data_IF_038516696862
#
_entry.id   IF_038516696862
#
_cell.length_a   1.000
_cell.length_b   1.000
_cell.length_c   1.000
_cell.angle_alpha   90.00
_cell.angle_beta   90.00
_cell.angle_gamma   90.00
#
_symmetry.space_group_name_H-M   'P 1'
#
loop_
_entity.id
_entity.type
_entity.pdbx_description
1 polymer ?
#
# COMPACT_ATOMS: atom_id res chain seq x y z
N UNK A 1 12.24 50.01 58.42
CA UNK A 1 12.96 49.37 59.29
C UNK A 1 12.36 47.44 58.34
N UNK A 2 12.82 46.58 58.17
CA UNK A 2 13.95 45.88 57.87
C UNK A 2 13.70 45.65 56.52
N UNK A 3 14.80 45.13 55.81
CA UNK A 3 15.40 44.80 54.70
C UNK A 3 14.96 42.87 55.00
N UNK A 4 14.31 42.31 54.41
CA UNK A 4 14.82 40.74 54.31
C UNK A 4 15.13 40.74 52.67
N UNK A 5 16.48 40.00 53.03
CA UNK A 5 17.28 39.50 51.89
C UNK A 5 16.85 38.04 51.24
N UNK A 6 16.81 38.31 50.00
CA UNK A 6 16.40 36.77 49.39
C UNK A 6 17.91 36.23 48.87
N UNK A 7 18.37 35.50 49.65
CA UNK A 7 19.27 34.52 48.87
C UNK A 7 18.57 33.91 48.07
N UNK A 8 19.39 33.83 46.50
CA UNK A 8 19.69 33.01 45.80
C UNK A 8 19.92 31.86 46.16
N UNK A 9 19.16 30.76 45.49
CA UNK A 9 19.68 29.35 45.48
C UNK A 9 21.31 28.77 44.39
N UNK A 10 22.35 28.87 45.09
CA UNK A 10 23.27 28.16 44.36
C UNK A 10 23.09 26.91 43.31
N UNK A 11 23.18 26.94 42.29
CA UNK A 11 23.14 26.01 41.31
C UNK A 11 24.44 25.01 41.34
N UNK A 12 24.79 24.43 41.94
CA UNK A 12 25.46 23.10 41.93
C UNK A 12 25.85 22.36 41.02
N UNK A 13 27.38 22.27 40.88
CA UNK A 13 27.69 22.00 39.62
C UNK A 13 27.34 20.93 38.92
N UNK A 14 26.98 20.91 37.72
CA UNK A 14 26.96 19.56 36.66
C UNK A 14 27.95 18.55 36.98
N UNK A 15 27.54 17.46 36.99
CA UNK A 15 28.67 16.16 36.93
C UNK A 15 28.96 15.65 35.80
N UNK A 16 30.35 15.96 35.47
CA UNK A 16 30.84 15.43 34.08
C UNK A 16 30.30 14.12 33.04
N UNK A 17 29.63 14.55 32.01
CA UNK A 17 29.01 13.70 31.44
C UNK A 17 29.78 12.06 30.95
N UNK A 18 29.38 10.80 31.71
CA UNK A 18 30.15 9.97 31.34
C UNK A 18 30.32 9.76 30.04
N UNK A 19 31.75 10.06 29.49
CA UNK A 19 32.03 9.53 28.21
C UNK A 19 31.16 8.38 27.61
N UNK A 20 30.72 8.63 26.53
CA UNK A 20 29.56 7.30 25.46
C UNK A 20 30.48 6.14 25.59
N UNK A 21 29.84 5.07 25.85
CA UNK A 21 30.90 3.86 26.05
C UNK A 21 31.11 3.51 24.26
N UNK A 22 32.55 3.35 23.81
CA UNK A 22 32.79 3.44 23.17
C UNK A 22 32.11 1.90 22.41
N UNK A 23 31.48 1.76 21.22
CA UNK A 23 31.08 0.86 21.08
C UNK A 23 31.80 -0.43 20.80
N UNK A 24 31.84 -1.59 21.28
CA UNK A 24 33.21 -2.65 20.69
C UNK A 24 33.44 -2.75 19.34
N UNK A 25 34.88 -2.25 19.57
CA UNK A 25 35.36 -2.45 18.12
C UNK A 25 34.97 -4.38 17.58
N UNK A 26 34.54 -4.32 16.21
CA UNK A 26 34.33 -5.68 16.01
C UNK A 26 35.43 -6.55 16.19
N UNK A 27 35.21 -7.78 16.55
CA UNK A 27 36.29 -8.63 16.61
C UNK A 27 37.00 -8.88 15.13
N UNK A 28 38.77 -9.01 15.40
CA UNK A 28 39.15 -8.92 14.21
C UNK A 28 39.31 -10.52 13.54
N UNK A 29 38.15 -11.09 14.06
CA UNK A 29 38.03 -12.33 13.09
C UNK A 29 36.50 -12.41 12.66
N UNK A 30 35.56 -11.67 12.95
CA UNK A 30 34.38 -11.35 12.26
C UNK A 30 34.95 -11.33 11.01
N UNK A 31 34.62 -12.39 9.70
CA UNK A 31 34.51 -11.99 8.65
C UNK A 31 33.29 -11.20 8.15
N UNK A 32 33.91 -10.51 8.05
CA UNK A 32 32.74 -9.25 7.62
C UNK A 32 32.50 -9.30 5.76
N UNK A 33 31.10 -10.38 5.46
CA UNK A 33 31.20 -10.49 4.34
C UNK A 33 30.67 -9.21 3.51
N UNK A 34 31.27 -8.64 2.26
CA UNK A 34 31.42 -7.67 1.43
C UNK A 34 29.57 -7.58 1.02
N UNK A 35 28.93 -6.58 0.83
CA UNK A 35 27.82 -6.09 0.42
C UNK A 35 27.88 -7.13 -0.65
N UNK A 36 26.69 -8.31 -1.06
CA UNK A 36 26.25 -8.37 -1.96
C UNK A 36 25.92 -7.71 -3.63
N UNK A 37 26.54 -8.01 -4.60
CA UNK A 37 26.18 -7.35 -5.39
C UNK A 37 24.64 -7.24 -6.15
N UNK A 38 23.79 -8.50 -5.46
CA UNK A 38 22.41 -8.43 -6.34
C UNK A 38 21.57 -8.93 -4.68
N UNK A 39 20.59 -8.30 -4.30
CA UNK A 39 19.52 -8.68 -3.37
C UNK A 39 18.25 -9.04 -4.08
N UNK A 40 17.73 -10.17 -3.76
CA UNK A 40 16.53 -10.71 -4.06
C UNK A 40 15.18 -10.33 -3.52
N UNK A 41 14.38 -9.38 -3.20
CA UNK A 41 13.62 -9.39 -1.93
C UNK A 41 12.18 -10.54 -2.00
N UNK A 42 11.99 -11.27 -1.18
CA UNK A 42 10.85 -12.00 -1.43
C UNK A 42 9.66 -11.62 -0.46
N UNK A 43 8.56 -10.98 -0.90
CA UNK A 43 7.31 -10.86 0.22
C UNK A 43 7.13 -11.91 0.49
N UNK A 44 6.85 -12.78 1.68
CA UNK A 44 6.04 -13.92 2.11
C UNK A 44 4.76 -14.11 2.96
N UNK A 45 3.99 -14.56 2.56
CA UNK A 45 3.05 -15.05 3.30
C UNK A 45 1.80 -16.34 3.12
N UNK A 46 2.28 -17.26 3.92
CA UNK A 46 2.05 -18.92 3.59
C UNK A 46 2.60 -19.33 2.42
N UNK A 47 3.89 -19.68 2.28
CA UNK A 47 4.77 -20.01 1.36
C UNK A 47 5.98 -21.40 2.04
N UNK A 48 5.57 -21.68 3.10
CA UNK A 48 6.71 -22.70 3.50
C UNK A 48 7.25 -23.30 2.51
N UNK A 49 6.48 -23.91 1.67
CA UNK A 49 6.26 -25.39 1.24
C UNK A 49 7.64 -24.93 -0.31
N UNK A 50 7.66 -23.14 -0.75
CA UNK A 50 7.87 -22.93 -1.94
C UNK A 50 9.10 -22.50 -1.71
N UNK A 51 9.43 -21.98 -0.35
CA UNK A 51 10.91 -21.49 0.11
C UNK A 51 12.14 -22.04 -0.13
N UNK A 52 12.06 -23.46 -0.14
CA UNK A 52 13.15 -24.30 -0.55
C UNK A 52 13.83 -24.73 -1.87
N UNK A 53 12.35 -24.18 -2.65
CA UNK A 53 12.78 -24.96 -4.16
C UNK A 53 12.98 -23.27 -4.83
N UNK A 54 12.27 -22.15 -4.24
CA UNK A 54 12.88 -21.00 -4.82
C UNK A 54 14.65 -20.71 -4.37
N UNK A 55 14.93 -21.08 -3.52
CA UNK A 55 16.28 -21.26 -3.12
C UNK A 55 17.27 -22.10 -4.03
N UNK A 56 16.75 -23.23 -4.49
CA UNK A 56 17.38 -23.92 -5.03
C UNK A 56 17.56 -23.25 -6.60
N UNK A 57 16.79 -23.34 -6.98
CA UNK A 57 16.40 -22.03 -8.24
C UNK A 57 17.56 -21.17 -8.71
N UNK A 58 17.39 -20.04 -7.72
CA UNK A 58 18.34 -19.05 -7.65
C UNK A 58 19.54 -19.59 -7.61
N UNK A 59 19.84 -20.26 -6.61
CA UNK A 59 21.08 -20.93 -6.56
C UNK A 59 21.53 -21.31 -8.08
N UNK A 60 20.81 -21.84 -8.79
CA UNK A 60 20.94 -22.31 -10.12
C UNK A 60 21.12 -21.63 -11.07
N UNK A 61 20.32 -20.26 -11.47
CA UNK A 61 20.24 -19.35 -12.10
C UNK A 61 21.17 -18.42 -11.52
N UNK A 62 21.33 -18.08 -10.76
CA UNK A 62 22.59 -16.78 -10.14
C UNK A 62 23.77 -17.30 -9.74
N UNK A 63 24.32 -18.86 -10.37
CA UNK A 63 25.81 -19.12 -10.31
C UNK A 63 26.61 -18.28 -10.80
N UNK A 64 27.49 -17.90 -10.26
CA UNK A 64 28.63 -17.13 -10.46
C UNK A 64 28.37 -15.83 -10.47
N UNK A 65 27.35 -15.33 -9.66
CA UNK A 65 27.13 -13.90 -9.31
C UNK A 65 27.27 -13.91 -8.01
N UNK A 66 27.13 -13.25 -7.22
CA UNK A 66 27.62 -12.56 -5.84
C UNK A 66 26.09 -11.91 -5.02
N UNK A 67 25.28 -12.81 -4.58
CA UNK A 67 23.78 -12.58 -4.55
C UNK A 67 23.21 -13.34 -2.91
N UNK A 68 22.00 -11.87 -2.20
CA UNK A 68 21.52 -12.47 -1.19
C UNK A 68 20.23 -12.79 -1.69
N UNK A 69 19.26 -13.34 -1.01
CA UNK A 69 17.91 -13.50 -1.06
C UNK A 69 17.23 -12.70 0.69
N UNK A 70 16.37 -12.17 0.78
CA UNK A 70 15.84 -11.71 2.19
C UNK A 70 13.92 -11.87 1.52
N UNK A 71 13.89 -13.08 2.67
CA UNK A 71 12.35 -13.67 2.92
C UNK A 71 11.59 -12.30 3.96
N UNK A 72 10.59 -11.40 3.52
CA UNK A 72 10.02 -10.53 4.57
C UNK A 72 8.86 -11.16 4.59
N UNK A 73 8.81 -12.14 5.98
CA UNK A 73 7.56 -12.51 6.06
C UNK A 73 6.36 -11.99 6.74
N UNK A 74 5.51 -11.46 6.58
CA UNK A 74 4.30 -11.19 7.15
C UNK A 74 3.50 -11.90 8.32
N UNK A 75 4.30 -12.51 9.08
CA UNK A 75 3.83 -13.27 10.11
C UNK A 75 2.77 -14.39 10.06
N UNK A 76 3.85 -14.83 8.57
CA UNK A 76 2.96 -16.70 8.25
C UNK A 76 3.01 -17.49 9.67
N UNK A 77 1.58 -17.99 9.99
CA UNK A 77 0.94 -19.09 10.71
C UNK A 77 1.49 -20.26 10.45
N UNK A 78 2.10 -20.61 8.93
CA UNK A 78 2.45 -21.94 8.53
C UNK A 78 3.49 -22.95 8.83
N UNK A 79 4.69 -21.84 9.63
CA UNK A 79 6.56 -22.10 9.23
C UNK A 79 7.54 -21.44 8.37
N UNK A 80 6.61 -20.69 7.45
CA UNK A 80 7.50 -19.81 6.20
C UNK A 80 8.44 -19.32 6.91
N UNK A 81 8.52 -18.19 8.27
CA UNK A 81 9.72 -17.58 8.63
C UNK A 81 10.56 -18.65 9.15
N UNK A 82 10.01 -19.86 9.32
CA UNK A 82 10.98 -20.77 10.37
C UNK A 82 11.77 -21.58 9.36
N UNK A 83 11.27 -22.03 8.40
CA UNK A 83 12.12 -22.55 6.96
C UNK A 83 12.86 -21.70 6.87
N UNK A 84 12.33 -20.08 6.27
CA UNK A 84 13.34 -19.53 5.94
C UNK A 84 14.82 -19.18 6.45
N UNK A 85 14.16 -19.56 8.14
CA UNK A 85 16.22 -19.05 8.88
C UNK A 85 16.43 -20.12 8.68
N UNK A 86 16.03 -21.64 8.67
CA UNK A 86 16.79 -22.77 9.11
C UNK A 86 17.45 -22.98 7.78
N UNK A 87 17.45 -22.36 6.60
CA UNK A 87 18.02 -22.20 5.21
C UNK A 87 19.04 -21.24 5.38
N UNK A 88 18.98 -20.22 6.15
CA UNK A 88 19.76 -19.63 6.61
C UNK A 88 21.42 -19.50 7.48
N UNK A 89 20.68 -20.40 8.49
CA UNK A 89 21.54 -21.40 9.44
C UNK A 89 22.53 -22.20 8.29
N UNK A 90 22.56 -22.57 7.36
CA UNK A 90 23.29 -23.90 6.21
C UNK A 90 23.68 -22.25 4.90
N UNK A 91 23.08 -21.63 4.49
CA UNK A 91 23.28 -20.41 3.51
C UNK A 91 23.42 -19.43 4.22
N UNK A 92 24.39 -18.63 4.36
CA UNK A 92 24.34 -17.26 4.39
C UNK A 92 23.56 -16.19 3.30
N UNK A 93 23.33 -16.25 1.97
CA UNK A 93 23.13 -16.00 1.38
C UNK A 93 21.83 -15.73 1.53
N UNK A 94 20.87 -16.72 2.31
CA UNK A 94 19.44 -16.64 2.94
C UNK A 94 19.16 -15.72 4.03
N UNK A 95 18.37 -14.90 3.93
CA UNK A 95 17.86 -14.00 5.27
C UNK A 95 16.37 -13.84 5.35
N UNK A 96 16.14 -14.04 6.80
CA UNK A 96 14.68 -13.70 6.66
C UNK A 96 14.43 -12.43 7.79
N UNK A 97 13.22 -11.55 7.43
CA UNK A 97 12.97 -10.77 8.17
C UNK A 97 11.62 -10.76 8.56
N UNK A 98 11.00 -11.12 9.45
CA UNK A 98 9.75 -11.58 10.48
C UNK A 98 8.89 -10.01 10.59
N UNK A 99 8.03 -9.94 10.09
CA UNK A 99 7.22 -8.34 10.63
C UNK A 99 5.86 -8.97 11.67
N UNK A 100 5.98 -7.93 12.29
CA UNK A 100 4.98 -8.22 13.41
C UNK A 100 4.22 -7.14 13.73
N UNK A 101 2.66 -7.96 13.65
CA UNK A 101 1.61 -6.35 13.90
C UNK A 101 1.32 -5.55 12.44
N UNK A 102 2.18 -6.08 11.58
CA UNK A 102 1.71 -4.89 9.92
C UNK A 102 1.88 -6.18 8.79
N UNK A 103 1.10 -5.96 8.17
CA UNK A 103 1.14 -6.69 6.73
C UNK A 103 0.71 -5.67 5.65
N UNK A 104 1.00 -6.21 4.47
CA UNK A 104 1.22 -5.86 3.33
C UNK A 104 2.36 -6.17 2.14
N UNK A 105 1.73 -6.27 1.14
CA UNK A 105 3.02 -6.58 0.20
C UNK A 105 4.38 -5.27 -0.06
N UNK A 106 3.44 -4.18 -0.31
CA UNK A 106 5.13 -2.76 -0.64
C UNK A 106 5.04 -2.60 0.34
N UNK A 107 4.75 -2.81 1.46
CA UNK A 107 5.83 -2.48 2.60
C UNK A 107 6.44 -3.58 3.60
N UNK A 108 6.09 -5.33 2.61
CA UNK A 108 7.72 -5.95 2.68
C UNK A 108 8.46 -5.90 1.82
N UNK A 109 8.53 -5.85 0.50
CA UNK A 109 8.98 -5.16 -0.25
C UNK A 109 10.18 -3.62 0.12
N UNK A 110 9.60 -2.84 0.65
CA UNK A 110 10.19 -1.83 1.13
C UNK A 110 11.06 -2.05 2.09
N UNK A 111 10.90 -2.59 3.23
CA UNK A 111 11.22 -3.34 4.12
C UNK A 111 12.50 -3.84 3.93
N UNK A 112 12.41 -4.68 3.39
CA UNK A 112 13.54 -6.00 2.23
C UNK A 112 14.73 -5.01 1.45
N UNK A 113 13.86 -4.12 0.65
CA UNK A 113 15.16 -3.18 0.00
C UNK A 113 15.93 -2.40 0.86
N UNK A 114 15.08 -1.84 1.87
CA UNK A 114 16.52 -1.00 2.88
C UNK A 114 17.46 -2.02 3.58
N UNK A 115 16.50 -3.06 3.79
CA UNK A 115 17.72 -3.91 4.85
C UNK A 115 18.91 -4.88 3.79
N UNK A 116 18.74 -4.21 2.84
CA UNK A 116 19.85 -4.85 1.83
C UNK A 116 20.93 -3.78 2.16
N UNK A 117 22.14 -3.43 1.65
CA UNK A 117 23.34 -3.14 1.38
C UNK A 117 23.62 -3.42 -0.47
N UNK A 118 23.10 -4.58 -1.22
CA UNK A 118 23.50 -4.64 -2.91
C UNK A 118 23.26 -3.41 -3.70
N UNK A 119 24.29 -3.64 -4.43
CA UNK A 119 23.88 -2.63 -5.75
C UNK A 119 22.71 -2.61 -6.56
N UNK A 120 22.38 -3.78 -6.73
CA UNK A 120 20.67 -3.96 -7.18
C UNK A 120 20.11 -4.65 -6.35
N UNK A 121 18.66 -4.34 -6.55
CA UNK A 121 17.58 -5.08 -5.90
C UNK A 121 16.79 -5.46 -6.73
N UNK A 122 15.99 -6.74 -6.63
CA UNK A 122 15.11 -7.45 -7.23
C UNK A 122 14.07 -7.47 -6.10
N UNK A 123 13.09 -7.71 -6.80
CA UNK A 123 11.66 -8.16 -6.45
C UNK A 123 11.29 -9.33 -7.01
N UNK A 124 10.44 -10.24 -5.81
CA UNK A 124 9.83 -11.34 -6.86
C UNK A 124 8.92 -12.30 -5.89
N UNK A 125 8.05 -12.60 -6.02
CA UNK A 125 7.05 -13.24 -5.40
C UNK A 125 7.55 -14.76 -4.91
N UNK A 126 7.28 -15.01 -3.89
CA UNK A 126 7.23 -16.11 -3.71
C UNK A 126 6.46 -17.59 -3.78
N UNK A 127 5.75 -17.61 -4.79
CA UNK A 127 4.77 -18.53 -5.10
C UNK A 127 5.05 -19.40 -6.48
N UNK A 128 6.26 -19.25 -6.90
CA UNK A 128 7.09 -19.62 -8.05
C UNK A 128 6.46 -19.58 -9.38
N UNK A 129 5.46 -18.58 -9.71
CA UNK A 129 4.91 -18.09 -10.72
C UNK A 129 6.09 -17.87 -11.53
N UNK A 130 6.88 -16.68 -11.23
CA UNK A 130 7.76 -15.43 -11.67
C UNK A 130 9.00 -17.12 -12.43
N UNK A 131 9.37 -15.99 -13.46
CA UNK A 131 10.87 -17.26 -14.43
C UNK A 131 11.77 -16.57 -13.60
N UNK A 132 12.78 -17.22 -12.33
CA UNK A 132 14.03 -17.15 -11.92
C UNK A 132 15.09 -16.68 -13.37
N UNK A 133 15.03 -17.18 -14.52
CA UNK A 133 15.52 -17.34 -15.11
C UNK A 133 16.07 -15.37 -15.55
N UNK A 134 14.99 -14.88 -16.01
CA UNK A 134 15.03 -13.44 -15.96
C UNK A 134 16.20 -12.67 -15.48
N UNK A 135 16.27 -13.01 -14.12
CA UNK A 135 17.11 -12.02 -13.03
C UNK A 135 18.89 -11.88 -13.62
N UNK A 136 19.19 -12.68 -14.22
CA UNK A 136 20.40 -12.65 -15.05
C UNK A 136 20.96 -11.74 -15.51
N UNK A 137 19.58 -11.74 -16.76
CA UNK A 137 19.38 -10.92 -17.97
C UNK A 137 18.99 -9.12 -17.60
N UNK A 138 18.19 -9.65 -16.15
CA UNK A 138 18.49 -8.01 -15.59
C UNK A 138 19.68 -7.33 -14.97
N UNK A 139 19.97 -8.62 -14.27
CA UNK A 139 21.67 -7.35 -13.53
C UNK A 139 22.24 -7.28 -15.06
N UNK A 140 22.58 -7.74 -15.73
CA UNK A 140 23.10 -7.71 -16.79
C UNK A 140 23.17 -6.15 -17.71
N UNK A 141 21.66 -6.08 -18.17
CA UNK A 141 21.16 -4.48 -18.04
C UNK A 141 21.36 -3.47 -17.52
N UNK A 142 21.30 -3.47 -16.65
CA UNK A 142 21.63 -2.74 -15.55
C UNK A 142 23.02 -2.40 -14.99
N UNK A 143 23.74 -3.43 -15.09
CA UNK A 143 25.21 -3.37 -15.10
C UNK A 143 26.13 -2.68 -16.63
N UNK A 144 25.48 -2.97 -17.34
CA UNK A 144 25.59 -1.83 -18.60
C UNK A 144 25.32 -0.55 -18.72
N UNK A 145 24.59 -0.34 -17.76
CA UNK A 145 24.17 1.32 -17.22
C UNK A 145 22.41 1.49 -18.61
N UNK A 146 22.18 0.46 -19.32
CA UNK A 146 21.10 0.34 -20.29
C UNK A 146 20.09 1.03 -19.77
N UNK A 147 19.38 0.52 -18.39
CA UNK A 147 18.65 1.06 -17.67
C UNK A 147 18.56 1.57 -15.76
N UNK A 148 17.82 2.02 -15.58
CA UNK A 148 17.93 1.95 -13.88
C UNK A 148 16.83 0.94 -13.60
N UNK A 149 15.61 0.56 -14.46
CA UNK A 149 14.97 -0.69 -14.09
C UNK A 149 14.16 -1.27 -14.91
N UNK A 150 14.96 -2.61 -14.39
CA UNK A 150 14.87 -3.68 -15.60
C UNK A 150 13.37 -4.53 -14.95
N UNK A 151 12.33 -5.48 -16.05
CA UNK A 151 11.16 -5.28 -15.18
C UNK A 151 10.57 -6.45 -16.16
N UNK A 152 10.20 -7.86 -15.34
CA UNK A 152 9.77 -8.76 -16.23
C UNK A 152 8.56 -8.83 -16.88
N UNK A 153 8.17 -8.62 -18.55
CA UNK A 153 7.26 -8.66 -18.27
C UNK A 153 6.17 -9.63 -19.17
N UNK A 154 5.33 -10.05 -18.99
CA UNK A 154 4.47 -11.01 -19.03
C UNK A 154 3.41 -11.12 -20.80
N UNK A 155 3.34 -9.45 -21.29
CA UNK A 155 3.00 -9.25 -22.06
C UNK A 155 3.99 -8.42 -23.37
N UNK A 156 5.08 -8.70 -23.44
CA UNK A 156 5.98 -7.84 -24.20
C UNK A 156 6.40 -9.61 -25.31
N UNK A 157 6.67 -9.53 -26.18
CA UNK A 157 7.18 -10.62 -27.75
C UNK A 157 8.11 -11.60 -26.93
N UNK A 158 7.73 -12.79 -26.77
CA UNK A 158 8.13 -13.60 -25.85
C UNK A 158 7.60 -14.36 -24.86
N UNK A 159 7.11 -13.31 -23.99
CA UNK A 159 6.48 -13.41 -22.82
C UNK A 159 5.46 -14.14 -22.61
N UNK A 160 5.01 -14.69 -21.58
CA UNK A 160 3.89 -15.71 -21.37
C UNK A 160 2.68 -15.38 -19.95
N UNK A 161 1.65 -14.96 -20.31
CA UNK A 161 0.67 -14.83 -19.11
C UNK A 161 0.07 -16.51 -19.02
N UNK A 162 0.22 -17.83 -19.29
CA UNK A 162 -0.35 -19.23 -19.21
C UNK A 162 -0.64 -19.22 -17.73
N UNK A 163 -0.01 -18.58 -16.52
CA UNK A 163 -0.55 -19.18 -15.35
C UNK A 163 -1.75 -18.47 -15.25
N UNK A 164 -2.36 -17.12 -16.06
CA UNK A 164 -3.70 -16.80 -15.67
C UNK A 164 -4.66 -16.92 -16.45
N UNK A 165 -5.76 -17.05 -15.36
CA UNK A 165 -7.10 -17.56 -16.18
C UNK A 165 -7.11 -16.39 -17.60
N UNK A 166 -7.89 -16.57 -18.18
CA UNK A 166 -8.54 -15.52 -19.49
C UNK A 166 -9.03 -14.73 -19.07
N UNK A 167 -9.90 -14.58 -17.82
CA UNK A 167 -10.75 -13.62 -17.39
C UNK A 167 -9.22 -12.66 -16.45
N UNK A 168 -8.64 -13.19 -15.56
CA UNK A 168 -7.99 -12.70 -15.02
C UNK A 168 -6.77 -11.74 -16.47
N UNK A 169 -6.60 -12.55 -17.33
CA UNK A 169 -5.43 -12.05 -18.20
C UNK A 169 -6.37 -10.64 -19.06
N UNK A 170 -7.29 -10.57 -19.16
CA UNK A 170 -7.98 -9.67 -19.85
C UNK A 170 -8.31 -8.22 -18.71
N UNK A 171 -8.06 -8.65 -17.80
CA UNK A 171 -9.00 -7.50 -16.78
C UNK A 171 -7.23 -6.68 -16.37
N UNK A 172 -6.22 -7.94 -16.48
CA UNK A 172 -4.45 -7.35 -16.09
C UNK A 172 -4.25 -6.68 -17.17
N UNK A 173 -4.46 -6.91 -18.66
CA UNK A 173 -4.67 -6.31 -19.59
C UNK A 173 -5.01 -4.55 -19.65
N UNK A 174 -6.46 -4.84 -19.36
CA UNK A 174 -7.10 -3.53 -19.14
C UNK A 174 -6.55 -2.40 -17.98
N UNK A 175 -6.45 -2.85 -16.80
CA UNK A 175 -5.68 -2.36 -15.73
C UNK A 175 -4.66 -1.60 -16.14
N UNK A 176 -3.63 -2.12 -16.87
CA UNK A 176 -2.10 -1.78 -17.37
C UNK A 176 -2.35 -0.51 -18.33
N UNK A 177 -3.22 -1.06 -18.97
CA UNK A 177 -3.32 0.12 -20.43
C UNK A 177 -4.10 1.46 -20.15
N UNK A 178 -4.88 1.42 -18.71
CA UNK A 178 -5.46 2.11 -18.20
C UNK A 178 -4.37 3.41 -17.15
N UNK A 179 -3.59 2.57 -16.81
CA UNK A 179 -2.43 2.74 -15.94
C UNK A 179 -1.18 3.74 -16.41
N UNK A 180 -1.07 2.97 -17.53
CA UNK A 180 0.10 3.80 -18.98
C UNK A 180 -0.54 4.79 -19.41
N UNK A 181 -1.91 4.93 -19.59
CA UNK A 181 -2.40 6.13 -20.26
C UNK A 181 -3.04 7.07 -19.17
N UNK A 182 -3.41 7.32 -18.02
CA UNK A 182 -3.52 7.96 -16.83
C UNK A 182 -2.02 8.23 -16.06
N UNK A 183 -0.95 7.40 -16.16
CA UNK A 183 0.50 7.99 -15.76
C UNK A 183 1.70 8.03 -16.28
N UNK A 184 0.93 8.13 -18.06
CA UNK A 184 2.43 8.47 -18.95
C UNK A 184 3.41 7.44 -19.27
N UNK A 185 3.29 5.76 -18.54
CA UNK A 185 4.11 4.89 -18.45
C UNK A 185 4.20 4.25 -19.84
N UNK A 186 5.59 4.03 -20.67
CA UNK A 186 5.50 3.66 -21.49
C UNK A 186 6.72 2.23 -21.09
N UNK A 187 5.11 1.10 -20.41
CA UNK A 187 5.95 -0.47 -20.27
C UNK A 187 4.76 -0.87 -20.51
N UNK A 188 4.35 -2.46 -21.28
CA UNK A 188 3.28 -3.02 -21.11
C UNK A 188 2.88 -4.00 -19.83
N UNK A 189 3.82 -3.71 -18.72
CA UNK A 189 3.20 -4.53 -17.47
C UNK A 189 4.04 -3.46 -16.42
N UNK A 190 3.46 -2.30 -16.34
CA UNK A 190 3.97 -1.53 -15.57
C UNK A 190 3.38 -1.95 -13.61
N UNK A 191 2.49 -3.31 -13.91
CA UNK A 191 2.23 -4.18 -12.45
C UNK A 191 2.99 -5.22 -12.09
N UNK A 192 3.97 -5.72 -12.63
CA UNK A 192 4.80 -6.76 -12.35
C UNK A 192 5.14 -7.17 -11.00
N UNK A 193 4.94 -8.06 -10.80
CA UNK A 193 5.82 -8.23 -9.19
C UNK A 193 7.16 -8.66 -9.06
N UNK A 194 7.88 -9.19 -10.52
CA UNK A 194 8.90 -9.14 -11.07
C UNK A 194 10.12 -8.11 -11.71
N UNK A 195 10.63 -7.16 -10.91
CA UNK A 195 11.85 -6.30 -11.35
C UNK A 195 12.75 -5.99 -10.27
N UNK A 196 13.54 -5.47 -11.32
CA UNK A 196 15.29 -5.10 -10.85
C UNK A 196 15.61 -3.44 -10.46
N UNK A 197 15.73 -2.77 -9.53
CA UNK A 197 16.29 -1.86 -9.80
C UNK A 197 17.60 -1.54 -9.24
N UNK A 198 18.31 -0.34 -9.79
CA UNK A 198 19.59 0.09 -9.12
C UNK A 198 18.95 0.71 -7.46
N UNK A 199 20.34 0.61 -6.61
CA UNK A 199 20.07 1.16 -5.05
C UNK A 199 19.74 2.37 -5.89
N UNK A 200 20.74 3.36 -6.17
CA UNK A 200 20.86 4.85 -6.29
C UNK A 200 19.46 5.59 -6.92
N UNK A 201 18.97 4.66 -7.93
CA UNK A 201 17.86 5.02 -8.67
C UNK A 201 16.49 4.78 -7.67
N UNK A 202 16.35 3.41 -6.65
CA UNK A 202 15.48 3.41 -5.58
C UNK A 202 15.39 4.54 -4.42
N UNK A 203 16.92 4.78 -4.10
CA UNK A 203 16.91 5.92 -3.18
C UNK A 203 16.70 6.82 -3.20
N UNK A 204 16.32 7.54 -4.23
CA UNK A 204 16.04 8.24 -5.02
C UNK A 204 14.07 8.67 -4.96
N UNK A 205 14.20 7.67 -4.66
CA UNK A 205 11.99 7.76 -4.88
C UNK A 205 11.84 7.15 -3.27
N UNK A 206 12.25 6.66 -2.99
CA UNK A 206 12.01 5.44 -1.35
C UNK A 206 11.15 6.73 -0.45
N UNK A 207 11.79 7.76 -0.19
CA UNK A 207 11.04 8.80 0.94
C UNK A 207 9.50 9.04 0.34
N UNK A 208 9.25 9.19 -0.92
CA UNK A 208 7.99 8.90 -1.44
C UNK A 208 7.25 8.00 -1.77
N UNK A 209 7.37 6.70 -2.37
CA UNK A 209 6.86 5.39 -1.76
C UNK A 209 6.03 5.47 -0.70
N UNK A 210 4.59 4.72 -1.39
CA UNK A 210 3.67 4.02 -0.06
C UNK A 210 4.15 2.77 0.62
N UNK A 211 4.03 3.16 2.23
CA UNK A 211 4.18 1.66 2.77
C UNK A 211 2.76 0.56 2.39
N UNK A 212 2.00 1.29 2.03
CA UNK A 212 0.21 1.10 1.91
C UNK A 212 0.00 0.29 0.43
N UNK A 213 -0.59 -0.70 0.37
CA UNK A 213 -0.91 -1.09 -1.23
C UNK A 213 0.21 -2.57 -1.77
N UNK A 214 -0.38 -2.87 -2.66
CA UNK A 214 0.25 -4.23 -3.22
C UNK A 214 0.93 -4.06 -4.84
N UNK A 215 1.09 -2.69 -5.39
CA UNK A 215 2.27 -2.94 -6.66
C UNK A 215 2.90 -1.74 -6.45
N UNK A 216 4.53 -2.52 -5.84
CA UNK A 216 5.46 -1.76 -5.22
C UNK A 216 5.81 -1.10 -7.02
N UNK A 217 6.11 -2.30 -7.81
CA UNK A 217 6.70 -1.03 -9.10
C UNK A 217 6.06 -0.24 -9.74
N UNK A 218 4.88 -0.19 -9.17
CA UNK A 218 3.60 0.93 -10.01
C UNK A 218 4.25 2.30 -9.44
N UNK A 219 3.89 2.21 -7.46
CA UNK A 219 4.81 3.20 -6.63
C UNK A 219 6.06 3.51 -7.16
N UNK A 220 7.09 3.07 -7.49
CA UNK A 220 8.28 3.27 -7.76
C UNK A 220 8.02 4.74 -9.31
N UNK A 221 7.73 3.44 -10.00
CA UNK A 221 7.70 4.30 -11.39
C UNK A 221 6.53 6.01 -11.65
N UNK A 222 5.53 5.82 -10.87
CA UNK A 222 4.35 7.04 -10.51
C UNK A 222 5.42 7.84 -9.80
N UNK A 223 6.36 7.47 -8.80
CA UNK A 223 7.10 8.40 -7.93
C UNK A 223 8.21 9.18 -8.77
N UNK A 224 8.26 8.33 -9.26
CA UNK A 224 9.30 8.90 -10.53
C UNK A 224 9.16 9.71 -11.87
N UNK A 225 7.90 9.84 -12.02
CA UNK A 225 7.67 11.19 -12.84
C UNK A 225 8.53 10.61 -14.60
N UNK A 226 8.68 9.68 -15.35
CA UNK A 226 9.72 9.27 -16.21
C UNK A 226 10.79 10.22 -15.67
N UNK A 227 11.72 9.65 -14.80
CA UNK A 227 12.64 10.50 -14.35
C UNK A 227 13.81 8.92 -14.45
N UNK A 228 13.19 7.62 -14.56
CA UNK A 228 14.17 6.66 -14.79
C UNK A 228 13.78 5.94 -16.15
N UNK A 229 15.01 5.56 -16.53
CA UNK A 229 15.00 4.81 -17.25
C UNK A 229 14.43 3.41 -17.57
N UNK A 230 13.43 2.54 -17.94
CA UNK A 230 12.97 1.08 -17.79
C UNK A 230 13.49 0.70 -18.55
N UNK A 231 13.68 -1.03 -18.92
CA UNK A 231 13.76 -1.69 -19.84
C UNK A 231 12.64 -3.09 -19.93
N UNK A 232 12.03 -3.51 -20.70
CA UNK A 232 11.14 -5.04 -20.45
C UNK A 232 11.91 -5.84 -20.64
N UNK A 233 12.06 -7.30 -20.02
CA UNK A 233 12.67 -8.67 -20.58
C UNK A 233 11.28 -9.43 -20.56
N UNK A 234 11.03 -9.64 -21.89
CA UNK A 234 10.24 -11.45 -21.90
C UNK A 234 10.14 -12.16 -20.74
N UNK A 235 9.29 -12.67 -19.94
CA UNK A 235 9.15 -13.22 -19.15
C UNK A 235 7.76 -13.91 -18.90
N UNK A 236 8.07 -15.86 -18.40
CA UNK A 236 6.94 -16.31 -18.62
C UNK A 236 6.59 -16.46 -17.14
N UNK A 237 5.24 -15.91 -17.03
CA UNK A 237 4.39 -16.88 -15.68
C UNK A 237 3.97 -17.52 -15.83
N UNK A 238 4.56 -18.59 -15.07
CA UNK A 238 4.19 -20.52 -14.64
C UNK A 238 2.66 -20.16 -13.81
N UNK A 239 2.19 -21.41 -14.21
CA UNK A 239 1.17 -22.03 -13.17
C UNK A 239 1.70 -22.26 -11.66
N UNK A 240 0.38 -21.73 -10.76
CA UNK A 240 0.74 -22.13 -9.62
C UNK A 240 0.96 -23.53 -8.83
N UNK A 241 1.92 -23.84 -8.35
CA UNK A 241 2.30 -25.26 -7.66
C UNK A 241 1.45 -25.23 -6.59
N UNK A 242 1.78 -24.29 -5.68
CA UNK A 242 1.09 -24.86 -4.20
C UNK A 242 0.41 -22.82 -3.42
N UNK A 243 -0.21 -23.11 -2.92
CA UNK A 243 -1.10 -22.19 -2.45
C UNK A 243 -2.43 -21.45 -3.14
N UNK A 244 -3.22 -20.99 -2.67
CA UNK A 244 -4.33 -20.32 -2.83
C UNK A 244 -4.43 -18.80 -3.22
N UNK A 245 -4.70 -18.46 -4.78
CA UNK A 245 -4.83 -16.87 -4.87
C UNK A 245 -5.65 -16.30 -4.21
N UNK A 246 -5.26 -15.14 -3.69
CA UNK A 246 -5.47 -14.06 -2.60
C UNK A 246 -6.48 -12.98 -3.37
N UNK A 247 -7.13 -12.72 -4.60
CA UNK A 247 -7.51 -11.93 -5.42
C UNK A 247 -8.76 -11.32 -4.85
N UNK A 248 -8.56 -10.39 -3.97
CA UNK A 248 -9.95 -10.36 -3.36
C UNK A 248 -10.32 -8.66 -4.51
N UNK A 249 -11.63 -8.57 -4.25
CA UNK A 249 -12.20 -7.05 -4.38
C UNK A 249 -11.69 -5.61 -3.88
N UNK A 250 -11.12 -5.96 -2.77
CA UNK A 250 -9.80 -5.25 -2.08
C UNK A 250 -9.03 -4.44 -3.19
N UNK A 251 -8.39 -5.73 -4.21
CA UNK A 251 -7.25 -5.51 -4.62
C UNK A 251 -7.69 -4.27 -6.17
N UNK A 252 -8.61 -4.33 -6.35
CA UNK A 252 -9.12 -2.70 -7.52
C UNK A 252 -9.30 -1.64 -6.57
N UNK A 253 -9.93 -1.88 -5.46
CA UNK A 253 -9.86 -0.50 -5.27
C UNK A 253 -8.64 0.24 -4.44
N UNK A 254 -7.64 -0.92 -3.57
CA UNK A 254 -6.20 -0.18 -3.41
C UNK A 254 -5.46 0.12 -4.71
N UNK A 255 -5.88 -0.22 -5.94
CA UNK A 255 -5.42 0.53 -7.00
C UNK A 255 -5.88 1.51 -7.62
N UNK A 256 -7.10 1.62 -7.37
CA UNK A 256 -7.44 3.27 -7.84
C UNK A 256 -7.14 3.80 -6.94
N UNK A 257 -6.99 3.32 -5.41
CA UNK A 257 -6.23 4.29 -4.51
C UNK A 257 -4.92 4.98 -4.61
N UNK A 258 -4.41 4.31 -4.76
CA UNK A 258 -2.94 4.27 -5.22
C UNK A 258 -2.73 5.53 -6.64
N UNK A 259 -3.52 5.16 -8.01
CA UNK A 259 -3.71 5.74 -8.91
C UNK A 259 -4.08 7.05 -8.81
N UNK A 260 -5.36 7.49 -8.35
CA UNK A 260 -5.67 8.87 -8.05
C UNK A 260 -4.60 9.50 -6.84
N UNK A 261 -4.20 8.50 -6.06
CA UNK A 261 -2.84 9.47 -4.69
C UNK A 261 -2.18 10.19 -5.59
N UNK A 262 -1.54 9.38 -6.79
CA UNK A 262 -0.46 9.57 -7.62
C UNK A 262 -0.85 10.82 -8.52
N UNK A 263 -2.21 10.51 -9.26
CA UNK A 263 -2.59 11.25 -9.99
C UNK A 263 -2.88 12.97 -9.06
N UNK A 264 -3.10 13.01 -8.27
CA UNK A 264 -3.49 14.15 -7.10
C UNK A 264 -2.05 14.91 -6.16
N UNK A 265 -1.14 13.69 -6.66
CA UNK A 265 0.12 14.64 -5.70
C UNK A 265 0.31 14.30 -4.58
N UNK A 266 -0.69 13.35 -4.24
CA UNK A 266 -1.10 12.92 -2.18
C UNK A 266 -2.20 13.77 -2.05
N UNK A 267 -2.66 14.95 -2.70
CA UNK A 267 -3.39 16.13 -2.21
C UNK A 267 -4.77 15.14 -2.16
N UNK A 268 -5.24 14.40 -2.29
CA UNK A 268 -6.15 13.53 -2.51
C UNK A 268 -6.30 11.99 -1.87
N UNK A 269 -6.26 11.60 -0.35
CA UNK A 269 -5.89 10.23 0.18
C UNK A 269 -6.97 9.56 -0.35
N UNK A 270 -6.24 8.05 -0.48
CA UNK A 270 -6.72 6.79 -1.38
C UNK A 270 -7.98 6.57 -0.27
N UNK A 271 -7.91 6.82 1.35
CA UNK A 271 -9.17 6.50 1.93
C UNK A 271 -10.70 7.69 1.98
N UNK A 272 -9.97 8.89 1.41
CA UNK A 272 -11.21 10.11 1.09
C UNK A 272 -11.55 9.18 -0.28
N UNK A 273 -11.33 8.97 -1.22
CA UNK A 273 -11.47 8.56 -2.48
C UNK A 273 -12.66 7.11 -2.58
N UNK A 274 -12.26 6.11 -1.46
CA UNK A 274 -12.82 5.01 -1.07
C UNK A 274 -14.34 5.70 -0.54
N UNK A 275 -14.16 7.16 0.71
CA UNK A 275 -14.71 7.33 1.12
C UNK A 275 -16.35 7.77 -0.08
N UNK A 276 -15.91 8.54 -0.82
CA UNK A 276 -16.62 9.40 -2.05
C UNK A 276 -17.56 8.34 -2.72
N UNK A 277 -16.71 7.06 -3.44
CA UNK A 277 -16.87 6.41 -3.70
C UNK A 277 -18.59 5.58 -2.87
N UNK A 278 -17.81 5.00 -1.50
CA UNK A 278 -19.13 4.63 -0.84
C UNK A 278 -19.95 5.71 -0.84
N UNK A 279 -19.81 6.63 -0.44
CA UNK A 279 -21.05 7.49 -0.44
C UNK A 279 -21.73 7.97 -1.79
N UNK A 280 -20.75 7.53 -2.81
CA UNK A 280 -22.23 7.37 -4.46
C UNK A 280 -23.06 6.28 -4.29
N UNK A 281 -22.46 5.36 -3.96
CA UNK A 281 -23.71 3.74 -3.43
C UNK A 281 -24.82 4.25 -2.64
N UNK A 282 -24.63 5.21 -1.69
CA UNK A 282 -25.05 5.53 -0.35
C UNK A 282 -26.92 6.15 -1.40
N UNK A 283 -26.16 6.91 -2.23
CA UNK A 283 -26.95 7.66 -3.48
C UNK A 283 -28.04 6.71 -3.65
N UNK A 284 -27.53 5.66 -4.27
CA UNK A 284 -28.43 4.32 -4.72
C UNK A 284 -29.59 3.94 -4.25
N UNK A 285 -28.55 3.55 -3.08
CA UNK A 285 -29.14 2.81 -1.34
C UNK A 285 -30.79 3.61 -1.30
N UNK A 286 -30.84 4.94 -1.21
CA UNK A 286 -31.21 6.04 -0.26
C UNK A 286 -32.52 6.21 -1.43
N UNK A 287 -32.42 6.10 -2.93
CA UNK A 287 -33.71 6.40 -3.83
C UNK A 287 -34.20 4.84 -3.92
N UNK A 288 -33.21 3.72 -3.87
CA UNK A 288 -33.88 2.68 -3.67
C UNK A 288 -34.57 2.04 -2.29
N UNK A 289 -34.56 2.86 -1.20
CA UNK A 289 -35.13 2.90 -0.46
C UNK A 289 -36.50 3.49 0.03
N UNK A 290 -36.52 4.89 -0.69
CA UNK A 290 -37.08 6.23 -0.60
C UNK A 290 -38.36 5.49 -1.66
N UNK A 291 -37.88 4.97 -2.66
CA UNK A 291 -39.15 4.67 -3.70
C UNK A 291 -39.80 3.48 -2.85
N UNK A 292 -39.22 2.29 -2.37
CA UNK A 292 -39.89 0.99 -1.41
C UNK A 292 -40.88 1.71 -0.72
N UNK A 293 -40.43 2.70 0.40
CA UNK A 293 -40.97 3.39 1.12
C UNK A 293 -42.53 3.95 0.78
N UNK A 294 -41.94 4.77 -0.45
CA UNK A 294 -43.38 5.55 -0.68
C UNK A 294 -44.65 4.83 -1.62
N UNK A 295 -44.29 3.55 -2.05
CA UNK A 295 -45.00 2.24 -2.86
C UNK A 295 -45.32 1.97 -1.82
N UNK A 296 -44.94 2.08 -0.80
CA UNK A 296 -45.75 1.36 0.82
C UNK A 296 -47.08 2.41 1.78
N UNK A 297 -47.12 3.18 0.61
CA UNK A 297 -47.90 4.70 0.77
C UNK A 297 -47.62 5.75 2.03
N UNK A 298 -46.08 5.73 3.04
CA UNK A 298 -45.89 6.44 3.54
C UNK A 298 -45.72 7.88 3.19
N UNK A 299 -45.98 8.66 4.41
CA UNK A 299 -45.61 10.11 3.87
C UNK A 299 -44.39 10.39 3.07
N UNK A 300 -43.99 11.47 2.60
CA UNK A 300 -42.92 11.43 1.89
C UNK A 300 -41.61 12.06 2.32
N UNK A 301 -41.97 12.91 3.99
CA UNK A 301 -41.01 13.02 5.07
C UNK A 301 -40.49 12.38 6.09
N UNK A 302 -41.45 11.01 6.51
CA UNK A 302 -41.34 10.02 7.15
C UNK A 302 -40.13 8.59 5.94
N UNK A 303 -40.72 8.71 4.93
CA UNK A 303 -40.04 7.57 3.73
C UNK A 303 -38.74 8.73 3.74
N UNK A 304 -38.24 9.56 3.00
CA UNK A 304 -37.30 10.78 2.88
C UNK A 304 -36.53 10.23 4.84
N UNK A 305 -36.43 10.38 5.77
CA UNK A 305 -35.87 10.31 7.09
C UNK A 305 -35.50 9.18 6.98
N UNK A 306 -35.98 8.08 7.21
CA UNK A 306 -35.81 6.32 6.77
C UNK A 306 -35.45 6.22 5.58
N UNK A 307 -35.22 6.82 4.42
CA UNK A 307 -33.95 6.64 3.61
C UNK A 307 -32.50 7.02 3.74
N UNK A 308 -32.65 8.19 4.55
CA UNK A 308 -31.46 9.01 4.52
C UNK A 308 -30.42 8.21 5.85
N UNK A 309 -31.42 7.59 7.05
CA UNK A 309 -30.99 6.44 7.96
C UNK A 309 -30.39 5.68 7.34
N UNK A 310 -31.27 4.77 6.16
CA UNK A 310 -30.74 3.19 5.64
C UNK A 310 -29.24 4.02 4.72
N UNK A 311 -29.54 5.13 3.94
CA UNK A 311 -28.28 5.35 3.41
C UNK A 311 -26.99 5.54 4.27
N UNK A 312 -27.27 6.02 5.46
CA UNK A 312 -26.06 6.25 6.14
C UNK A 312 -25.47 4.88 6.79
N UNK A 313 -26.04 4.79 7.52
CA UNK A 313 -26.01 3.36 7.82
C UNK A 313 -25.07 1.84 7.04
N UNK A 314 -25.69 2.43 5.55
CA UNK A 314 -25.16 1.54 4.41
C UNK A 314 -23.46 2.23 4.30
N UNK A 315 -23.47 3.41 4.16
CA UNK A 315 -22.55 3.93 4.25
C UNK A 315 -21.37 3.52 5.30
N UNK A 316 -21.49 3.27 6.52
CA UNK A 316 -20.84 3.12 7.63
C UNK A 316 -20.91 1.86 7.49
N UNK A 317 -21.58 1.05 7.38
CA UNK A 317 -20.58 -0.67 7.16
C UNK A 317 -19.63 -0.77 6.21
N UNK A 318 -19.95 0.01 4.58
CA UNK A 318 -19.24 0.06 3.59
C UNK A 318 -17.72 0.26 4.01
N UNK A 319 -17.64 1.57 4.92
CA UNK A 319 -16.66 2.49 5.29
C UNK A 319 -16.06 1.63 6.42
N UNK A 320 -16.61 1.06 7.02
CA UNK A 320 -16.01 0.02 8.15
C UNK A 320 -15.32 -1.80 7.92
N UNK A 321 -15.66 -1.95 6.37
CA UNK A 321 -15.74 -3.03 5.71
C UNK A 321 -13.98 -2.44 4.97
N UNK A 322 -14.22 -1.69 4.16
CA UNK A 322 -13.37 -1.37 3.49
C UNK A 322 -12.34 0.08 3.22
N UNK A 323 -13.02 1.09 3.88
CA UNK A 323 -12.00 2.30 3.77
C UNK A 323 -11.24 2.44 5.15
N UNK A 324 -11.58 1.66 6.04
CA UNK A 324 -11.05 1.68 7.44
C UNK A 324 -11.24 0.56 7.79
N UNK A 325 -10.86 -1.19 7.01
CA UNK A 325 -10.81 -2.28 7.43
C UNK A 325 -9.74 -2.48 8.52
N UNK A 326 -8.57 -1.61 8.38
CA UNK A 326 -7.36 -1.68 8.75
C UNK A 326 -7.71 -1.21 10.70
N UNK A 327 -9.08 -1.04 10.99
CA UNK A 327 -9.46 -0.30 12.69
C UNK A 327 -10.98 -0.59 12.16
N UNK A 328 -11.20 -1.63 11.45
CA UNK A 328 -12.69 -2.45 11.68
C UNK A 328 -13.20 -2.26 12.98
N UNK A 329 -13.72 -1.63 13.10
CA UNK A 329 -15.20 -1.85 14.55
C UNK A 329 -15.70 -2.88 14.36
N UNK A 330 -15.77 -3.86 15.71
CA UNK A 330 -16.74 -4.88 15.53
C UNK A 330 -17.49 -4.92 17.52
N UNK A 331 -18.44 -5.84 17.41
CA UNK A 331 -18.64 -5.95 18.45
C UNK A 331 -19.42 -4.91 18.97
N UNK A 332 -19.63 -4.20 19.97
CA UNK A 332 -20.54 -3.07 20.79
C UNK A 332 -19.93 -1.86 19.92
N UNK A 333 -18.75 -2.39 19.52
CA UNK A 333 -17.27 -0.89 19.27
C UNK A 333 -18.63 -0.31 18.16
N UNK A 334 -18.81 -1.59 17.20
CA UNK A 334 -19.33 -1.32 15.83
C UNK A 334 -21.04 -0.87 15.81
N UNK A 335 -21.58 -0.78 16.78
CA UNK A 335 -23.18 0.25 17.00
C UNK A 335 -22.97 1.18 17.77
N UNK A 336 -21.79 1.94 18.82
CA UNK A 336 -21.05 2.99 19.20
C UNK A 336 -21.07 3.89 17.92
N UNK A 337 -20.31 2.97 17.15
CA UNK A 337 -19.42 4.09 15.64
C UNK A 337 -20.35 4.17 14.80
N UNK A 338 -21.60 3.34 14.83
CA UNK A 338 -22.63 4.06 13.96
C UNK A 338 -23.66 4.87 14.43
N UNK A 339 -23.57 5.07 15.65
CA UNK A 339 -24.15 6.13 16.06
C UNK A 339 -23.67 7.51 15.81
N UNK A 340 -21.78 7.36 16.40
CA UNK A 340 -21.38 8.63 16.06
C UNK A 340 -21.43 8.96 14.48
N UNK A 341 -21.27 7.80 13.78
CA UNK A 341 -21.25 8.24 12.46
C UNK A 341 -22.50 8.76 11.82
N UNK A 342 -23.48 8.61 12.27
CA UNK A 342 -25.10 8.99 11.86
C UNK A 342 -25.12 10.40 12.36
N UNK A 343 -24.70 10.63 13.83
CA UNK A 343 -24.60 12.44 13.94
C UNK A 343 -23.53 13.41 13.42
N UNK A 344 -22.47 12.85 13.09
CA UNK A 344 -21.78 13.49 12.42
C UNK A 344 -21.76 13.72 10.86
N UNK A 345 -22.74 12.60 10.11
CA UNK A 345 -23.48 13.12 8.87
C UNK A 345 -24.76 13.58 9.29
N UNK A 346 -25.39 14.06 10.21
CA UNK A 346 -26.23 15.14 10.04
C UNK A 346 -25.89 16.17 10.59
N UNK A 347 -24.64 16.14 11.24
CA UNK A 347 -24.36 17.54 10.90
C UNK A 347 -23.56 18.39 9.70
N UNK A 348 -22.88 17.36 9.09
CA UNK A 348 -22.27 17.28 7.92
C UNK A 348 -23.65 18.01 6.78
N UNK A 349 -24.39 17.27 6.96
CA UNK A 349 -25.92 17.57 5.93
C UNK A 349 -26.36 18.96 6.08
N UNK A 350 -26.27 19.13 7.51
CA UNK A 350 -26.68 20.61 8.12
C UNK A 350 -26.20 21.83 7.38
N UNK A 351 -24.13 21.43 7.58
CA UNK A 351 -23.63 22.27 7.21
C UNK A 351 -23.61 22.01 5.04
N UNK A 352 -23.89 21.52 5.07
CA UNK A 352 -24.69 21.16 3.20
C UNK A 352 -25.41 22.42 2.98
N UNK A 353 -26.12 22.53 3.62
CA UNK A 353 -27.75 23.15 3.09
C UNK A 353 -26.93 24.61 3.54
N UNK A 354 -26.55 24.58 4.59
CA UNK A 354 -26.04 26.35 5.17
C UNK A 354 -25.06 26.55 3.93
N UNK A 355 -23.75 25.96 3.85
CA UNK A 355 -22.96 26.76 2.00
C UNK A 355 -23.70 26.45 0.97
N UNK A 356 -24.37 25.72 0.66
CA UNK A 356 -24.75 25.73 -0.68
C UNK A 356 -25.81 27.00 -0.69
N UNK A 357 -26.99 26.99 0.50
CA UNK A 357 -27.37 28.68 0.40
C UNK A 357 -26.91 29.76 0.06
N UNK A 358 -25.75 29.79 1.27
CA UNK A 358 -24.72 31.20 1.48
C UNK A 358 -24.17 31.42 -0.04
N UNK A 359 -23.13 30.57 -0.87
CA UNK A 359 -23.10 30.47 -2.35
C UNK A 359 -23.90 30.72 -3.23
N UNK A 360 -25.15 30.25 -3.33
CA UNK A 360 -26.46 30.47 -3.98
C UNK A 360 -26.40 32.08 -3.65
N UNK A 361 -26.55 32.23 -2.71
CA UNK A 361 -26.82 33.98 -2.55
C UNK A 361 -26.32 35.12 -2.60
N UNK A 362 -24.83 34.33 -2.75
CA UNK A 362 -23.76 35.18 -3.73
C UNK A 362 -23.96 35.60 -5.37
N UNK A 363 -23.92 34.23 -5.92
CA UNK A 363 -23.77 33.63 -7.29
C UNK A 363 -24.84 33.32 -8.01
N UNK A 364 -26.25 33.66 -7.56
CA UNK A 364 -27.61 32.63 -8.34
C UNK A 364 -27.07 31.55 -9.12
N UNK A 365 -25.95 30.86 -9.33
CA UNK A 365 -25.66 29.60 -9.71
C UNK A 365 -26.08 28.47 -9.02
N UNK A 366 -26.98 27.74 -8.93
CA UNK A 366 -27.77 26.71 -8.25
C UNK A 366 -26.65 25.34 -8.08
N UNK A 367 -26.10 25.20 -9.64
CA UNK A 367 -25.09 23.50 -9.64
C UNK A 367 -24.07 24.01 -8.84
N UNK A 368 -23.48 25.26 -8.93
CA UNK A 368 -22.05 25.38 -8.24
C UNK A 368 -22.88 25.46 -6.79
N UNK A 369 -23.42 26.23 -6.41
CA UNK A 369 -24.19 26.15 -4.77
C UNK A 369 -24.06 24.91 -4.33
N UNK A 370 -24.97 23.61 -5.09
CA UNK A 370 -25.17 22.93 -4.62
C UNK A 370 -23.51 22.04 -4.54
N UNK A 371 -22.94 21.86 -5.62
CA UNK A 371 -21.77 21.47 -5.85
C UNK A 371 -20.78 21.57 -4.29
N UNK A 372 -20.59 22.93 -4.02
CA UNK A 372 -19.85 23.49 -2.97
C UNK A 372 -19.84 22.72 -1.41
N UNK A 373 -21.85 22.78 -1.39
CA UNK A 373 -22.36 22.52 0.13
C UNK A 373 -21.80 20.99 -0.15
N UNK A 374 -21.90 19.99 -1.20
CA UNK A 374 -21.67 18.59 -1.50
C UNK A 374 -20.36 18.63 -0.95
N UNK A 375 -19.65 19.26 -1.87
CA UNK A 375 -17.92 18.98 -1.57
C UNK A 375 -17.69 18.99 0.15
N UNK A 376 -18.13 20.29 0.23
CA UNK A 376 -18.07 20.63 2.24
C UNK A 376 -18.65 19.85 2.92
N UNK A 377 -19.49 18.84 2.85
CA UNK A 377 -20.22 18.25 3.95
C UNK A 377 -19.50 17.07 3.84
N UNK A 378 -19.38 16.16 2.30
CA UNK A 378 -18.06 15.51 2.21
C UNK A 378 -17.17 15.48 3.53
N UNK A 379 -16.31 16.23 2.80
CA UNK A 379 -14.65 16.81 3.81
C UNK A 379 -15.21 16.52 5.16
N UNK A 380 -16.27 17.53 5.63
CA UNK A 380 -16.52 17.01 7.07
C UNK A 380 -17.05 15.69 7.08
N UNK A 381 -17.42 14.70 6.62
CA UNK A 381 -18.11 14.01 7.17
C UNK A 381 -16.55 12.76 7.26
N UNK A 382 -15.96 12.43 5.91
CA UNK A 382 -14.54 12.23 6.22
C UNK A 382 -13.84 12.54 7.26
N UNK A 383 -13.12 13.67 7.48
CA UNK A 383 -12.13 14.24 8.69
C UNK A 383 -12.63 13.93 9.91
N UNK A 384 -14.07 14.22 9.80
CA UNK A 384 -14.33 14.08 11.98
C UNK A 384 -14.78 12.47 11.80
N UNK A 385 -15.10 11.63 10.73
CA UNK A 385 -15.30 10.53 11.13
C UNK A 385 -14.16 9.99 11.56
N UNK A 386 -12.96 10.09 10.44
CA UNK A 386 -11.39 9.31 10.78
C UNK A 386 -11.12 9.99 12.21
N UNK A 387 -11.39 10.95 12.55
CA UNK A 387 -10.81 11.31 13.82
C UNK A 387 -11.95 10.88 15.51
N UNK A 388 -13.19 10.36 15.11
CA UNK A 388 -13.79 10.34 16.12
C UNK A 388 -14.14 8.99 16.04
N UNK A 389 -14.32 8.23 14.96
CA UNK A 389 -15.24 6.91 14.41
C UNK A 389 -14.17 6.30 14.19
N UNK A 390 -12.90 6.28 13.86
CA UNK A 390 -12.14 5.21 13.54
C UNK A 390 -10.77 5.74 14.33
N UNK A 391 -10.74 6.00 15.41
CA UNK A 391 -9.81 6.70 16.05
C UNK A 391 -8.62 5.51 16.08
N UNK A 392 -7.33 5.35 15.81
CA UNK A 392 -6.31 4.80 16.19
C UNK A 392 -6.37 4.80 17.73
N UNK A 393 -6.07 3.95 18.98
CA UNK A 393 -5.72 3.94 19.76
C UNK A 393 -4.20 3.47 20.34
#
# INVERSE_FOLDING_TARGET
MERGDLSQPTINGGSPASPAAALPRPDKGAVVRPAPELTIVVPTFNEEANIPILVARLSRVLAGHDWEVIFVDDNSPDGSAATARSIGEADSRVRCIRRIGRRGLAGACLEGMLASQARYLAVMDADLQHDEAVLADMLECLRAGRADVAVASRYLDGGSAAGLSKQRSRVSRWSNALVRFLLGLDLTDPMSGHFMIRRDAFEGVAPAISSQGFKILLDILATARGRLRTVELPSAFRERQYGESKLDSKIALDFAALVTSKLTEGAVSARFLLFCLVGLTGIGIHLSILRVLLAAALTFGTAQALATIGAITWNFVLNNLFTYRDQRLTGWRFLTGLIRFQVICAIGAISNVGIATWIYDYDDVWWIAGLGGAAIGTVWNFVVSAAFVWRQR
#
